data_IF_731081182826
#
_entry.id   IF_731081182826
#
_cell.length_a   1.000
_cell.length_b   1.000
_cell.length_c   1.000
_cell.angle_alpha   90.00
_cell.angle_beta   90.00
_cell.angle_gamma   90.00
#
_symmetry.space_group_name_H-M   'P 1'
#
loop_
_entity.id
_entity.type
_entity.pdbx_description
1 polymer ?
#
# COMPACT_ATOMS: atom_id res chain seq x y z
N UNK A 1 -7.17 -15.90 -20.50
CA UNK A 1 -6.91 -14.48 -21.02
C UNK A 1 -6.86 -13.40 -20.53
N UNK A 2 -5.55 -12.89 -22.10
CA UNK A 2 -4.47 -11.98 -22.06
C UNK A 2 -5.56 -10.87 -22.10
N UNK A 3 -5.10 -9.87 -20.62
CA UNK A 3 -5.46 -8.25 -20.61
C UNK A 3 -5.36 -7.75 -22.35
N UNK A 4 -6.55 -7.78 -23.21
CA UNK A 4 -5.43 -6.66 -24.43
C UNK A 4 -5.59 -5.08 -23.96
N UNK A 5 -4.95 -4.69 -24.27
CA UNK A 5 -4.81 -3.09 -23.87
C UNK A 5 -5.19 -2.09 -24.85
N UNK A 6 -6.62 -1.56 -24.87
CA UNK A 6 -6.88 -1.29 -26.42
C UNK A 6 -6.09 -0.04 -26.52
N UNK A 7 -5.13 0.65 -25.61
CA UNK A 7 -4.74 1.83 -26.51
C UNK A 7 -3.66 1.11 -27.30
N UNK A 8 -3.03 0.05 -27.17
CA UNK A 8 -1.67 -0.73 -27.93
C UNK A 8 -2.67 -1.59 -29.40
N UNK A 9 -3.45 -2.00 -29.32
CA UNK A 9 -4.44 -2.57 -30.34
C UNK A 9 -4.67 -1.01 -30.92
N UNK A 10 -5.07 0.23 -30.64
CA UNK A 10 -5.41 1.10 -31.63
C UNK A 10 -3.95 1.71 -32.51
N UNK A 11 -2.81 1.71 -31.40
CA UNK A 11 -2.28 2.19 -32.04
C UNK A 11 -1.37 1.43 -33.17
N UNK A 12 -1.22 0.18 -32.57
CA UNK A 12 -0.98 -0.42 -33.66
C UNK A 12 -2.20 -0.97 -35.24
N UNK A 13 -3.05 -0.66 -35.11
CA UNK A 13 -4.17 -0.17 -36.19
C UNK A 13 -4.09 0.77 -36.90
N UNK A 14 -3.91 1.94 -36.31
CA UNK A 14 -3.04 3.35 -36.61
C UNK A 14 -2.18 3.01 -37.69
N UNK A 15 -1.00 2.46 -37.43
CA UNK A 15 0.30 2.26 -37.46
C UNK A 15 -0.18 1.77 -39.10
N UNK A 16 -1.06 0.25 -39.04
CA UNK A 16 -1.82 -0.03 -40.10
C UNK A 16 -2.29 0.73 -41.23
N UNK A 17 -2.42 1.85 -41.16
CA UNK A 17 -2.68 2.76 -41.88
C UNK A 17 -4.48 3.30 -41.71
N UNK A 18 -5.18 2.43 -40.49
CA UNK A 18 -6.36 2.95 -40.07
C UNK A 18 -6.66 3.99 -39.58
N UNK A 19 -8.03 4.76 -39.94
CA UNK A 19 -8.35 5.71 -39.39
C UNK A 19 -9.18 5.42 -38.08
N UNK A 20 -9.32 6.88 -37.12
CA UNK A 20 -9.83 6.42 -36.40
C UNK A 20 -11.12 6.21 -35.98
N UNK A 21 -12.16 6.24 -36.88
CA UNK A 21 -13.48 5.31 -36.91
C UNK A 21 -13.51 4.26 -37.52
N UNK A 22 -12.36 3.15 -38.20
CA UNK A 22 -12.17 2.01 -38.46
C UNK A 22 -11.44 1.64 -37.03
N UNK A 23 -10.90 2.23 -36.73
CA UNK A 23 -10.42 1.71 -34.82
C UNK A 23 -11.57 1.82 -34.15
N UNK A 24 -12.25 2.74 -33.90
CA UNK A 24 -13.49 2.32 -33.11
C UNK A 24 -14.53 1.03 -33.53
N UNK A 25 -14.44 0.72 -34.23
CA UNK A 25 -15.18 -0.32 -34.82
C UNK A 25 -14.51 -1.34 -34.58
N UNK A 26 -13.42 -1.64 -34.67
CA UNK A 26 -12.59 -2.86 -34.37
C UNK A 26 -12.25 -3.36 -32.81
N UNK A 27 -12.21 -2.21 -32.38
CA UNK A 27 -12.01 -2.29 -30.82
C UNK A 27 -13.27 -2.57 -29.57
N UNK A 28 -14.72 -3.08 -30.92
CA UNK A 28 -16.05 -3.09 -30.53
C UNK A 28 -16.47 -1.36 -29.93
N UNK A 29 -15.98 -0.69 -29.95
CA UNK A 29 -16.93 0.60 -29.47
C UNK A 29 -16.68 0.84 -27.90
N UNK A 30 -15.74 -0.15 -27.23
CA UNK A 30 -15.45 0.25 -26.13
C UNK A 30 -14.44 1.03 -25.27
N UNK A 31 -13.60 2.12 -26.49
CA UNK A 31 -13.53 3.73 -25.85
C UNK A 31 -14.18 4.52 -26.79
N UNK A 32 -13.94 5.63 -26.59
CA UNK A 32 -14.77 6.75 -27.62
C UNK A 32 -13.92 7.19 -28.35
N UNK A 33 -14.67 7.47 -29.57
CA UNK A 33 -13.39 8.00 -30.66
C UNK A 33 -12.27 9.02 -30.29
N UNK A 34 -13.28 10.08 -28.69
CA UNK A 34 -12.31 10.99 -28.56
C UNK A 34 -11.10 10.31 -28.00
N UNK A 35 -11.29 9.90 -27.15
CA UNK A 35 -10.14 8.83 -26.38
C UNK A 35 -9.29 8.42 -27.90
N UNK A 36 -9.39 7.55 -28.61
CA UNK A 36 -8.90 6.99 -29.77
C UNK A 36 -8.21 8.29 -30.33
N UNK A 37 -8.43 9.59 -31.21
CA UNK A 37 -8.36 10.35 -31.60
C UNK A 37 -6.83 10.93 -30.72
N UNK A 38 -7.42 10.78 -29.28
CA UNK A 38 -6.24 11.58 -28.48
C UNK A 38 -4.99 10.44 -27.89
N UNK A 39 -5.18 9.38 -28.30
CA UNK A 39 -3.96 8.02 -28.16
C UNK A 39 -3.30 8.57 -30.05
N UNK A 40 -4.10 8.46 -30.63
CA UNK A 40 -3.02 8.78 -31.82
C UNK A 40 -2.14 9.87 -31.82
N UNK A 41 -2.94 11.29 -31.45
CA UNK A 41 -2.21 12.38 -31.37
C UNK A 41 -0.94 12.18 -30.45
N UNK A 42 -1.52 11.52 -29.10
CA UNK A 42 -0.02 11.36 -28.04
C UNK A 42 1.00 10.96 -28.67
N UNK A 43 0.26 9.73 -29.42
CA UNK A 43 1.48 8.63 -29.99
C UNK A 43 2.40 9.76 -31.27
N UNK A 44 1.51 10.48 -32.35
CA UNK A 44 2.29 11.33 -33.09
C UNK A 44 3.49 12.20 -32.28
N UNK A 45 3.01 12.87 -31.14
CA UNK A 45 3.81 13.55 -30.31
C UNK A 45 5.39 12.81 -29.41
N UNK A 46 5.01 11.58 -29.16
CA UNK A 46 6.18 10.52 -28.39
C UNK A 46 6.46 9.69 -29.10
N UNK A 47 6.07 9.34 -29.92
CA UNK A 47 6.59 8.29 -30.48
C UNK A 47 6.21 6.61 -29.26
N UNK A 48 5.64 6.99 -28.56
CA UNK A 48 5.52 5.47 -27.14
C UNK A 48 3.98 5.16 -27.70
N UNK A 49 4.74 4.18 -27.67
CA UNK A 49 3.39 2.67 -28.19
C UNK A 49 2.41 2.18 -26.59
N UNK A 50 3.02 2.66 -25.54
CA UNK A 50 2.26 2.79 -24.23
C UNK A 50 2.68 4.03 -23.40
N UNK A 51 1.78 4.00 -22.43
CA UNK A 51 1.46 5.59 -21.58
C UNK A 51 2.66 5.33 -20.21
N UNK A 52 3.20 6.00 -20.36
CA UNK A 52 3.99 6.63 -18.70
C UNK A 52 3.33 5.87 -17.58
N UNK A 53 3.63 4.89 -16.81
CA UNK A 53 3.29 5.41 -15.17
C UNK A 53 2.92 6.49 -14.73
N UNK A 54 1.76 6.66 -14.38
CA UNK A 54 1.29 7.78 -13.69
C UNK A 54 1.94 7.84 -12.54
N UNK A 55 2.49 9.05 -12.13
CA UNK A 55 3.22 9.12 -11.12
C UNK A 55 2.14 8.73 -9.68
N UNK A 56 2.78 8.06 -9.47
CA UNK A 56 2.05 7.25 -7.87
C UNK A 56 2.36 8.70 -7.12
N UNK A 57 1.13 8.57 -6.01
CA UNK A 57 2.03 9.29 -4.74
C UNK A 57 3.48 8.74 -3.89
N UNK A 58 4.41 9.79 -4.40
CA UNK A 58 5.51 9.11 -3.66
C UNK A 58 5.33 8.72 -2.31
N UNK A 59 6.20 7.31 -2.34
CA UNK A 59 6.48 6.63 -1.31
C UNK A 59 7.43 7.31 -0.43
N UNK A 60 7.64 7.24 0.60
CA UNK A 60 8.28 8.06 2.22
C UNK A 60 9.23 6.68 1.90
N UNK A 61 10.59 7.10 1.53
CA UNK A 61 11.56 6.04 1.57
C UNK A 61 12.28 6.32 3.07
N UNK A 62 12.12 5.63 3.97
CA UNK A 62 13.01 6.15 5.12
C UNK A 62 14.42 5.36 5.65
N UNK A 63 15.67 5.87 4.44
CA UNK A 63 16.44 5.72 4.59
C UNK A 63 17.28 5.42 6.17
N UNK A 64 18.18 4.34 5.88
CA UNK A 64 19.02 3.68 6.86
C UNK A 64 19.44 4.48 8.23
N UNK A 65 19.95 5.97 7.88
CA UNK A 65 20.20 7.07 8.62
C UNK A 65 18.96 7.66 9.48
N UNK A 66 17.96 7.59 9.25
CA UNK A 66 16.73 7.52 10.28
C UNK A 66 16.63 6.67 11.34
N UNK A 67 17.40 5.47 11.27
CA UNK A 67 17.38 4.93 12.09
C UNK A 67 17.88 5.43 13.53
N UNK A 68 18.60 6.08 13.37
CA UNK A 68 19.55 6.58 15.16
C UNK A 68 18.42 7.64 15.80
N UNK A 69 18.04 8.20 15.29
CA UNK A 69 16.61 8.87 15.88
C UNK A 69 15.79 7.33 17.16
N UNK A 70 15.94 7.12 18.21
CA UNK A 70 15.34 6.51 19.18
C UNK A 70 13.89 6.96 19.08
N UNK A 71 12.49 6.15 19.12
CA UNK A 71 11.29 6.31 18.91
C UNK A 71 10.77 7.74 20.70
N UNK A 72 10.57 8.64 20.27
CA UNK A 72 10.23 9.45 21.23
C UNK A 72 8.96 8.67 21.75
N UNK A 73 9.19 8.41 23.15
CA UNK A 73 8.24 7.58 23.89
C UNK A 73 7.05 7.99 24.09
N UNK A 74 5.80 7.62 23.14
CA UNK A 74 4.11 8.34 23.29
C UNK A 74 4.08 8.61 24.49
N UNK A 75 3.36 9.43 24.91
CA UNK A 75 2.87 9.99 25.89
C UNK A 75 1.97 8.53 26.84
N UNK A 76 2.33 8.12 27.35
CA UNK A 76 1.71 6.51 28.55
C UNK A 76 0.54 7.76 29.23
N UNK A 77 -0.62 7.36 29.35
CA UNK A 77 -1.34 8.31 30.22
C UNK A 77 -0.60 8.27 31.76
N UNK A 78 -0.52 9.03 32.48
CA UNK A 78 0.19 9.49 33.41
C UNK A 78 -0.62 8.36 34.77
N UNK A 79 0.65 7.72 35.26
CA UNK A 79 0.33 6.63 36.29
C UNK A 79 0.36 7.38 37.71
N UNK A 80 -0.88 6.97 38.01
CA UNK A 80 -0.65 7.30 39.62
C UNK A 80 -0.03 6.40 40.41
N UNK A 81 0.46 6.38 41.38
CA UNK A 81 0.74 5.72 42.09
C UNK A 81 0.63 4.43 42.63
N UNK A 82 -1.27 5.19 42.93
CA UNK A 82 -2.10 4.02 43.10
C UNK A 82 -2.35 2.98 42.16
N UNK A 83 -2.02 3.26 40.56
CA UNK A 83 -1.77 2.35 39.38
C UNK A 83 -0.85 1.42 39.29
N UNK A 84 0.35 2.42 39.96
CA UNK A 84 2.18 1.33 39.63
C UNK A 84 1.55 0.62 41.01
N UNK A 85 0.80 0.86 42.22
CA UNK A 85 0.79 -0.53 43.26
C UNK A 85 -0.13 -1.42 43.00
N UNK A 86 -1.07 -1.18 42.54
CA UNK A 86 -1.97 -2.08 41.82
C UNK A 86 -1.83 -3.27 40.70
N UNK A 87 -1.25 -2.56 39.76
CA UNK A 87 -0.09 -3.15 38.75
C UNK A 87 0.95 -4.36 39.07
N UNK A 88 1.48 -3.65 40.33
CA UNK A 88 2.50 -4.64 40.81
C UNK A 88 2.49 -5.75 41.83
N UNK A 89 0.94 -4.96 42.83
CA UNK A 89 0.31 -6.42 43.44
C UNK A 89 -0.30 -7.84 42.19
N UNK A 90 -1.07 -7.31 41.30
CA UNK A 90 -1.07 -8.19 40.20
C UNK A 90 -0.40 -9.22 39.65
N UNK A 91 0.51 -8.32 39.50
CA UNK A 91 1.95 -8.97 38.28
C UNK A 91 3.13 -10.48 39.80
N UNK A 92 3.09 -9.97 40.57
CA UNK A 92 3.47 -10.51 41.94
C UNK A 92 2.44 -11.83 41.96
N UNK A 93 0.58 -11.55 42.65
CA UNK A 93 -0.78 -12.26 42.59
C UNK A 93 -0.17 -13.57 41.46
N UNK A 94 0.01 -13.10 40.29
CA UNK A 94 -0.55 -13.90 39.00
C UNK A 94 1.07 -14.89 39.15
N UNK A 95 2.26 -13.99 39.52
CA UNK A 95 3.47 -15.00 39.09
C UNK A 95 3.43 -16.63 40.11
N UNK A 96 2.92 -16.05 41.53
CA UNK A 96 2.97 -17.09 42.34
C UNK A 96 2.11 -17.50 42.56
N UNK A 97 0.50 -17.58 42.40
CA UNK A 97 -0.50 -18.32 41.87
C UNK A 97 -0.33 -18.96 40.49
N UNK A 98 0.23 -18.82 39.75
CA UNK A 98 -0.24 -19.62 38.44
C UNK A 98 1.43 -19.68 38.01
N UNK A 99 2.41 -19.56 38.85
CA UNK A 99 3.81 -20.32 37.82
C UNK A 99 3.67 -21.82 37.29
N UNK A 100 2.95 -22.64 37.99
CA UNK A 100 2.87 -23.59 36.86
C UNK A 100 1.83 -23.76 36.02
N UNK A 101 1.19 -23.35 35.88
CA UNK A 101 -0.19 -23.14 34.62
C UNK A 101 0.06 -22.66 33.71
N UNK A 102 1.47 -22.07 33.45
CA UNK A 102 1.57 -21.72 32.04
C UNK A 102 1.97 -22.48 30.78
N UNK A 103 2.08 -24.04 31.28
CA UNK A 103 2.65 -25.01 30.43
C UNK A 103 1.65 -25.21 29.75
N UNK A 104 0.16 -25.58 29.79
CA UNK A 104 -1.14 -25.98 29.33
C UNK A 104 -2.23 -25.72 29.49
N UNK A 105 -2.57 -24.85 30.05
CA UNK A 105 -3.99 -23.99 30.51
C UNK A 105 -4.27 -22.96 29.11
N UNK A 106 -5.86 -23.71 28.82
CA UNK A 106 -6.60 -22.26 27.63
C UNK A 106 -6.59 -21.06 28.20
N UNK A 107 -6.02 -20.39 28.12
CA UNK A 107 -6.08 -19.10 28.63
C UNK A 107 -6.39 -18.31 27.23
N UNK A 108 -7.70 -17.60 26.94
CA UNK A 108 -8.58 -16.91 26.17
C UNK A 108 -8.31 -15.62 26.72
N UNK A 109 -7.63 -14.55 25.86
CA UNK A 109 -7.57 -13.06 25.97
C UNK A 109 -8.48 -12.84 24.42
N UNK A 110 -9.20 -12.00 25.26
CA UNK A 110 -10.04 -11.10 24.44
C UNK A 110 -9.93 -9.91 24.66
N UNK A 111 -9.77 -8.49 23.41
CA UNK A 111 -9.51 -7.15 24.08
C UNK A 111 -10.47 -6.41 22.47
N UNK A 112 -11.62 -5.49 22.80
CA UNK A 112 -11.74 -4.85 21.83
C UNK A 112 -11.43 -3.52 21.06
N UNK A 113 -11.28 -3.78 19.83
CA UNK A 113 -11.04 -2.76 19.34
C UNK A 113 -11.81 -1.87 18.11
N UNK A 114 -11.95 -0.82 18.25
CA UNK A 114 -12.48 -0.09 17.26
C UNK A 114 -11.65 -0.09 16.08
N UNK A 115 -12.65 -0.46 15.03
CA UNK A 115 -12.04 -0.16 13.83
C UNK A 115 -12.73 0.72 13.11
N UNK A 116 -12.07 1.16 12.09
CA UNK A 116 -13.14 2.73 11.21
C UNK A 116 -13.33 2.25 10.11
N UNK A 117 -14.47 2.42 9.08
CA UNK A 117 -14.57 1.97 7.69
C UNK A 117 -13.58 2.65 7.38
N UNK A 118 -13.13 3.86 7.25
CA UNK A 118 -12.36 4.30 6.21
C UNK A 118 -11.41 4.72 7.10
N UNK A 119 -11.02 3.60 8.03
CA UNK A 119 -9.21 3.60 8.33
C UNK A 119 -8.25 4.46 7.45
N UNK A 120 -7.67 5.48 7.71
CA UNK A 120 -6.59 5.61 7.34
C UNK A 120 -5.67 4.83 7.01
N UNK A 121 -4.83 4.63 5.95
CA UNK A 121 -4.07 3.75 5.74
C UNK A 121 -2.85 3.71 6.53
N UNK A 122 -2.90 3.08 7.56
CA UNK A 122 -1.36 3.06 8.15
C UNK A 122 -0.14 3.04 7.63
N UNK A 123 0.11 4.39 7.70
CA UNK A 123 2.07 4.35 7.02
C UNK A 123 2.70 3.84 7.34
N UNK A 124 2.43 3.11 8.65
CA UNK A 124 3.41 2.00 9.03
C UNK A 124 3.20 0.58 8.26
N UNK A 125 1.93 0.08 7.73
CA UNK A 125 1.70 -1.00 7.17
C UNK A 125 2.17 -0.97 5.20
N UNK A 126 2.33 0.55 5.33
CA UNK A 126 2.99 0.40 3.57
C UNK A 126 5.20 0.89 3.69
N UNK A 127 5.00 0.80 4.85
CA UNK A 127 6.88 1.09 5.07
C UNK A 127 7.22 -0.56 4.18
N UNK A 128 7.87 0.10 3.24
CA UNK A 128 8.91 -1.15 2.87
C UNK A 128 10.45 -1.11 3.48
N UNK A 129 11.02 -2.29 3.98
CA UNK A 129 12.53 -1.63 4.32
C UNK A 129 13.33 -1.93 3.32
N UNK A 130 14.15 -1.38 3.06
CA UNK A 130 15.57 -1.43 1.94
C UNK A 130 16.61 0.06 2.35
N UNK A 131 17.91 -0.26 1.98
CA UNK A 131 19.13 0.34 1.80
C UNK A 131 18.95 1.59 1.21
N UNK A 132 18.77 1.35 0.19
CA UNK A 132 18.32 2.63 -1.25
C UNK A 132 16.83 2.62 -1.35
N UNK A 133 15.89 3.73 -2.46
CA UNK A 133 15.03 3.92 -2.69
C UNK A 133 14.85 2.67 -4.09
N UNK A 134 16.04 3.27 -4.88
CA UNK A 134 15.57 1.96 -5.56
C UNK A 134 15.68 0.15 -5.75
N UNK A 135 16.46 -0.18 -4.30
CA UNK A 135 15.70 -1.50 -4.05
C UNK A 135 14.19 -1.84 -3.16
N UNK A 136 13.74 -0.31 -2.54
CA UNK A 136 12.62 -0.47 -2.19
C UNK A 136 11.44 -0.55 -3.31
N UNK A 137 11.84 -0.46 -4.36
CA UNK A 137 10.97 -0.16 -5.42
C UNK A 137 11.03 -1.20 -6.36
N UNK A 138 12.29 -2.16 -5.94
CA UNK A 138 12.38 -3.18 -6.83
C UNK A 138 11.52 -4.60 -6.09
N UNK A 139 11.34 -4.49 -4.85
CA UNK A 139 10.66 -4.89 -3.74
C UNK A 139 9.57 -5.57 -4.11
N UNK A 140 8.53 -4.41 -4.57
CA UNK A 140 6.78 -4.55 -4.38
C UNK A 140 6.24 -4.96 -6.45
N UNK A 141 6.96 -5.99 -6.90
CA UNK A 141 6.58 -5.97 -8.51
C UNK A 141 6.15 -7.68 -8.06
#
# INVERSE_FOLDING_TARGET
MAKVCLHELSIQNFKAGKSASEIYEIIGRRSSLRTIRRWIKEFKDSDKLQNSKKPGRPRSAVTVSNKKKAYKKSKIPLLTESHVEKRLNFAQYWRKARSTEFKNLPIMFSDEKKFTVDGGLNKQNLTVYAISRDEAEMEVL
#
